data_IF_637707859754
#
_entry.id   IF_637707859754
#
_cell.length_a   1.000
_cell.length_b   1.000
_cell.length_c   1.000
_cell.angle_alpha   90.00
_cell.angle_beta   90.00
_cell.angle_gamma   90.00
#
_symmetry.space_group_name_H-M   'P 1'
#
loop_
_entity.id
_entity.type
_entity.pdbx_description
1 polymer ?
#
# COMPACT_ATOMS: atom_id res chain seq x y z
N UNK A 1 9.17 6.34 -13.65
CA UNK A 1 7.92 6.56 -12.98
C UNK A 1 7.83 7.78 -13.00
N UNK A 2 6.57 8.51 -12.75
CA UNK A 2 6.41 9.70 -12.15
C UNK A 2 6.68 10.13 -10.72
N UNK A 3 7.28 11.38 -10.96
CA UNK A 3 8.23 12.11 -9.82
C UNK A 3 6.62 12.84 -8.92
N UNK A 4 6.69 13.00 -7.81
CA UNK A 4 5.69 13.22 -6.81
C UNK A 4 6.32 14.11 -5.92
N UNK A 5 5.94 15.39 -5.38
CA UNK A 5 6.60 16.19 -4.77
C UNK A 5 5.80 16.53 -3.44
N UNK A 6 6.48 16.80 -1.81
CA UNK A 6 5.42 16.94 -0.72
C UNK A 6 4.48 17.83 -1.12
N UNK A 7 3.00 16.86 -0.08
CA UNK A 7 2.37 18.36 -0.65
C UNK A 7 1.42 17.90 -1.91
N UNK A 8 2.01 17.81 -2.96
CA UNK A 8 1.38 17.43 -4.45
C UNK A 8 -0.15 16.74 -4.25
N UNK A 9 -1.13 17.15 -4.46
CA UNK A 9 -2.33 16.20 -4.89
C UNK A 9 -2.10 15.24 -5.96
N UNK A 10 -2.24 14.23 -5.80
CA UNK A 10 -1.96 13.41 -7.54
C UNK A 10 -3.09 12.03 -7.55
N UNK A 11 -4.10 11.66 -6.36
CA UNK A 11 -4.79 10.98 -6.23
C UNK A 11 -6.13 11.36 -5.46
N UNK A 12 -7.04 10.73 -5.79
CA UNK A 12 -8.77 10.54 -4.81
C UNK A 12 -8.87 9.49 -4.44
N UNK A 13 -9.97 9.44 -3.28
CA UNK A 13 -10.18 8.25 -2.86
C UNK A 13 -11.26 7.78 -3.70
N UNK A 14 -11.67 6.64 -3.93
CA UNK A 14 -12.84 6.35 -4.55
C UNK A 14 -13.96 6.48 -3.69
N UNK A 15 -15.31 5.91 -4.35
CA UNK A 15 -16.75 5.87 -3.54
C UNK A 15 -16.81 4.31 -3.30
N UNK A 16 -17.27 4.12 -2.33
CA UNK A 16 -17.78 3.08 -2.11
C UNK A 16 -17.65 1.68 -2.99
N UNK A 17 -18.83 2.25 -3.63
CA UNK A 17 -18.88 1.73 -4.94
C UNK A 17 -18.00 0.93 -5.94
N UNK A 18 -16.65 1.96 -5.77
CA UNK A 18 -15.76 1.01 -6.57
C UNK A 18 -15.23 0.31 -5.70
N UNK A 19 -14.76 0.47 -4.10
CA UNK A 19 -13.85 -0.52 -3.01
C UNK A 19 -15.23 -1.71 -2.91
N UNK A 20 -15.87 -2.10 -3.56
CA UNK A 20 -17.18 -3.43 -2.97
C UNK A 20 -17.82 -3.34 -2.00
N UNK A 21 -18.22 -1.72 -1.50
CA UNK A 21 -18.86 -1.40 -0.48
C UNK A 21 -18.45 -0.51 0.23
N UNK A 22 -17.32 -1.46 0.93
CA UNK A 22 -16.03 -0.34 2.37
C UNK A 22 -16.30 1.49 2.05
N UNK A 23 -16.32 1.98 2.96
CA UNK A 23 -16.44 3.01 2.97
C UNK A 23 -15.03 3.72 2.52
N UNK A 24 -14.77 4.99 1.32
CA UNK A 24 -13.62 5.60 1.35
C UNK A 24 -12.60 5.62 2.30
N UNK A 25 -11.51 4.82 1.89
CA UNK A 25 -10.17 4.73 2.81
C UNK A 25 -9.07 4.55 1.71
N UNK A 26 -8.23 4.46 2.96
CA UNK A 26 -6.80 5.03 1.92
C UNK A 26 -5.65 3.26 2.17
N UNK A 27 -5.73 1.92 1.95
CA UNK A 27 -4.54 1.25 1.83
C UNK A 27 -3.05 1.81 1.42
N UNK A 28 -2.21 2.03 2.55
CA UNK A 28 -0.64 2.51 2.51
C UNK A 28 0.03 1.09 2.96
N UNK A 29 0.96 0.94 2.09
CA UNK A 29 2.42 -0.56 2.25
C UNK A 29 3.38 0.40 1.94
N UNK A 30 4.51 0.08 2.53
CA UNK A 30 5.70 0.63 2.36
C UNK A 30 6.47 -0.57 1.74
N UNK A 31 6.86 -0.98 0.73
CA UNK A 31 7.44 -2.03 -0.61
C UNK A 31 8.72 -1.74 -0.88
N UNK A 32 9.64 -2.80 -0.56
CA UNK A 32 10.73 -2.64 -0.60
C UNK A 32 11.04 -3.00 -2.26
N UNK A 33 10.62 -4.33 -2.30
CA UNK A 33 10.80 -4.99 -3.57
C UNK A 33 9.48 -5.60 -4.05
N UNK A 34 9.12 -5.04 -5.60
CA UNK A 34 7.87 -5.42 -6.27
C UNK A 34 7.91 -7.02 -6.56
N UNK A 35 8.79 -7.96 -6.33
CA UNK A 35 9.23 -9.11 -6.91
C UNK A 35 9.10 -9.76 -8.39
N UNK A 36 8.89 -8.29 -9.15
CA UNK A 36 8.57 -8.27 -10.42
C UNK A 36 7.01 -8.60 -11.11
N UNK A 37 6.31 -7.84 -9.55
CA UNK A 37 4.46 -7.91 -9.93
C UNK A 37 4.43 -6.00 -10.46
N UNK A 38 3.27 -6.12 -11.10
CA UNK A 38 3.38 -4.87 -11.55
C UNK A 38 1.46 -4.71 -11.34
N UNK A 39 0.59 -3.70 -10.93
CA UNK A 39 -0.40 -3.69 -10.91
C UNK A 39 -0.62 -3.81 -8.81
N UNK A 40 -1.32 -5.19 -8.74
CA UNK A 40 -1.65 -6.01 -7.81
C UNK A 40 -0.16 -6.51 -7.02
N UNK A 41 -0.30 -6.24 -5.34
CA UNK A 41 0.41 -6.50 -4.42
C UNK A 41 -0.07 -7.01 -3.50
N UNK A 42 0.35 -8.49 -2.64
CA UNK A 42 -0.16 -9.09 -1.83
C UNK A 42 -0.31 -8.15 -0.39
N UNK A 43 -1.68 -7.64 -0.32
CA UNK A 43 -1.90 -7.13 1.13
C UNK A 43 -2.55 -7.68 2.43
N UNK A 44 -2.36 -9.36 2.31
CA UNK A 44 -2.20 -10.07 3.22
C UNK A 44 -1.93 -11.52 3.35
N UNK A 45 -0.70 -11.88 4.29
CA UNK A 45 0.52 -13.16 4.35
C UNK A 45 -0.42 -13.95 5.32
N UNK A 46 0.24 -15.20 5.13
CA UNK A 46 0.53 -16.30 5.98
C UNK A 46 1.04 -16.06 7.59
N UNK A 47 0.99 -16.32 8.38
CA UNK A 47 1.62 -16.13 9.74
C UNK A 47 2.98 -16.62 9.76
N UNK A 48 3.28 -17.69 9.04
CA UNK A 48 4.09 -18.61 8.83
C UNK A 48 5.58 -17.81 8.06
N UNK A 49 4.85 -16.89 7.75
CA UNK A 49 5.57 -16.22 6.29
C UNK A 49 5.93 -14.17 7.32
N UNK A 50 5.52 -14.13 8.40
CA UNK A 50 5.33 -12.84 9.15
C UNK A 50 6.91 -12.26 8.83
N UNK A 51 8.07 -12.66 9.11
CA UNK A 51 9.05 -12.30 9.20
C UNK A 51 9.65 -11.99 7.54
N UNK A 52 9.39 -12.80 6.97
CA UNK A 52 9.52 -12.48 4.98
C UNK A 52 8.79 -11.46 4.60
N UNK A 53 7.32 -10.66 5.41
CA UNK A 53 6.89 -10.15 5.27
C UNK A 53 6.54 -8.82 5.97
N UNK A 54 7.31 -8.57 6.84
CA UNK A 54 7.76 -7.24 7.79
C UNK A 54 9.43 -6.72 6.90
N UNK A 55 10.20 -7.87 6.54
CA UNK A 55 10.87 -7.30 5.78
C UNK A 55 10.82 -6.55 4.56
N UNK A 56 9.90 -7.31 4.05
CA UNK A 56 9.62 -6.72 2.52
C UNK A 56 8.87 -5.59 2.88
N UNK A 57 7.88 -5.97 3.43
CA UNK A 57 6.72 -4.87 3.77
C UNK A 57 6.96 -3.95 5.23
N UNK A 58 8.27 -3.50 5.71
CA UNK A 58 8.05 -3.03 6.73
C UNK A 58 7.00 -1.81 7.18
N UNK A 59 6.86 -1.45 8.99
CA UNK A 59 5.99 -0.59 9.13
C UNK A 59 5.96 0.71 8.58
N UNK A 60 4.86 1.15 8.11
CA UNK A 60 4.68 2.85 7.68
C UNK A 60 4.67 3.56 8.63
N UNK A 61 4.39 3.60 9.72
CA UNK A 61 4.52 4.29 10.66
C UNK A 61 5.33 5.48 10.70
N UNK A 62 6.39 5.34 10.50
CA UNK A 62 7.53 6.50 10.28
C UNK A 62 7.38 7.28 9.58
N UNK A 63 6.23 7.14 8.57
CA UNK A 63 5.90 8.01 7.48
C UNK A 63 4.67 8.93 7.52
N UNK A 64 4.08 8.27 8.40
CA UNK A 64 2.43 8.93 9.06
C UNK A 64 2.19 10.07 9.69
N UNK A 65 3.75 10.33 10.65
CA UNK A 65 3.75 11.48 11.07
C UNK A 65 3.62 12.98 10.26
#
# INVERSE_FOLDING_TARGET
GQRIERGQIFAQLGSAKENGGWPPHLHFQKIRDMLGKRGDFPGVAKMSERDKWLDLCPDPASLLV
#
